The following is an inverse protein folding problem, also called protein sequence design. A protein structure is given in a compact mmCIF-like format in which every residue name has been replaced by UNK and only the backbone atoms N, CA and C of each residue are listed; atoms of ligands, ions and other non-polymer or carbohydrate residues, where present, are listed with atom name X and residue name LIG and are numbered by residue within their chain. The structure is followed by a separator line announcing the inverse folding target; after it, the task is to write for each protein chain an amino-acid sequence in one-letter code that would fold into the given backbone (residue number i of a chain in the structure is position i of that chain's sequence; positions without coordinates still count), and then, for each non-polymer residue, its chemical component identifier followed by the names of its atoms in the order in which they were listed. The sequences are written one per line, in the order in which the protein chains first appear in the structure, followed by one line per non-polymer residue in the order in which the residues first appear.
data_IF_430877046066
#
_entry.id   IF_430877046066
#
_cell.length_a   1.000
_cell.length_b   1.000
_cell.length_c   1.000
_cell.angle_alpha   90.00
_cell.angle_beta   90.00
_cell.angle_gamma   90.00
#
_symmetry.space_group_name_H-M   'P 1'
#
loop_
_entity.id
_entity.type
_entity.pdbx_description
1 polymer ?
#
# COMPACT_ATOMS: atom_id res chain seq x y z
N UNK A 1 9.18 -16.66 -4.16
CA UNK A 1 7.77 -16.17 -4.12
C UNK A 1 7.81 -15.34 -5.01
N UNK A 2 5.81 -15.16 -5.29
CA UNK A 2 5.35 -14.41 -6.38
C UNK A 2 4.74 -13.30 -5.90
N UNK A 3 5.36 -12.05 -6.02
CA UNK A 3 4.86 -10.93 -5.27
C UNK A 3 4.06 -9.83 -6.13
N UNK A 4 2.68 -9.64 -6.01
CA UNK A 4 1.99 -8.93 -6.85
C UNK A 4 2.30 -6.98 -6.09
N UNK A 5 2.18 -6.00 -7.27
CA UNK A 5 3.02 -4.42 -6.52
C UNK A 5 2.35 -3.87 -7.32
N UNK A 6 1.14 -3.26 -6.92
CA UNK A 6 0.24 -2.35 -6.63
C UNK A 6 1.13 -1.07 -6.78
N UNK A 7 0.91 0.05 -7.51
CA UNK A 7 1.60 0.96 -8.20
C UNK A 7 3.35 1.03 -8.50
N UNK A 8 3.33 -0.26 -9.07
CA UNK A 8 4.84 -0.50 -9.34
C UNK A 8 5.57 0.41 -10.21
N UNK A 9 5.16 1.31 -10.70
CA UNK A 9 6.20 2.04 -11.50
C UNK A 9 5.86 3.80 -10.25
N UNK A 10 5.88 3.79 -9.38
CA UNK A 10 5.71 5.13 -8.43
C UNK A 10 7.09 4.59 -7.92
N UNK A 11 7.57 5.67 -6.79
CA UNK A 11 9.02 5.62 -6.13
C UNK A 11 9.02 4.52 -5.34
N UNK A 12 8.35 3.98 -4.14
CA UNK A 12 8.36 3.41 -3.60
C UNK A 12 8.02 2.22 -4.28
N UNK A 13 7.15 1.83 -5.01
CA UNK A 13 6.79 0.44 -6.17
C UNK A 13 7.72 0.20 -7.19
N UNK A 14 8.20 1.03 -7.95
CA UNK A 14 9.39 0.68 -8.26
C UNK A 14 10.56 0.40 -7.76
N UNK A 15 11.33 0.77 -6.78
CA UNK A 15 12.14 -0.10 -6.00
C UNK A 15 11.88 -1.04 -5.44
N UNK A 16 10.61 -0.85 -4.55
CA UNK A 16 10.06 -2.58 -4.20
C UNK A 16 9.96 -3.71 -5.49
N UNK A 17 9.61 -3.33 -6.49
CA UNK A 17 9.49 -4.17 -7.83
C UNK A 17 10.98 -4.77 -7.94
N UNK A 18 11.48 -3.78 -8.39
CA UNK A 18 13.58 -3.65 -8.70
C UNK A 18 13.91 -4.47 -7.71
N UNK A 19 13.99 -4.38 -6.35
CA UNK A 19 14.67 -5.17 -5.82
C UNK A 19 14.59 -6.49 -5.43
N UNK A 20 12.68 -6.58 -5.27
CA UNK A 20 12.34 -8.49 -5.29
C UNK A 20 12.73 -8.85 -6.57
N UNK A 21 12.70 -8.51 -7.86
CA UNK A 21 13.03 -9.28 -9.07
C UNK A 21 14.82 -9.28 -9.17
N UNK A 22 15.74 -8.72 -8.51
CA UNK A 22 17.05 -8.89 -7.95
C UNK A 22 17.13 -9.89 -7.09
N UNK A 23 16.28 -10.09 -5.80
CA UNK A 23 16.49 -11.19 -5.01
C UNK A 23 16.14 -12.59 -5.65
N UNK A 24 15.56 -12.86 -7.05
CA UNK A 24 15.09 -13.60 -7.56
C UNK A 24 13.33 -14.00 -7.44
N UNK A 25 12.47 -13.51 -6.69
CA UNK A 25 11.54 -13.77 -6.98
C UNK A 25 10.48 -13.38 -8.11
N UNK A 26 9.31 -14.02 -8.34
CA UNK A 26 8.68 -13.35 -9.49
C UNK A 26 8.13 -12.11 -9.24
N UNK A 27 7.92 -11.13 -10.16
CA UNK A 27 7.18 -9.93 -9.82
C UNK A 27 6.29 -9.43 -10.56
N UNK A 28 5.11 -9.52 -10.55
CA UNK A 28 3.72 -8.44 -11.21
C UNK A 28 3.20 -7.47 -10.99
N UNK A 29 3.78 -6.77 -11.25
CA UNK A 29 4.06 -5.13 -11.70
C UNK A 29 2.17 -4.47 -12.02
N UNK A 30 1.56 -3.95 -11.68
CA UNK A 30 0.46 -3.19 -12.02
C UNK A 30 0.92 -1.66 -11.63
N UNK A 31 0.38 -1.18 -12.89
CA UNK A 31 0.85 0.48 -12.78
C UNK A 31 -0.40 1.02 -12.68
N UNK A 32 -0.65 2.56 -13.43
CA UNK A 32 -1.75 2.97 -13.45
C UNK A 32 -2.60 3.03 -14.60
N UNK A 33 -1.85 2.67 -15.92
CA UNK A 33 -2.69 1.93 -17.22
C UNK A 33 -2.92 0.97 -17.36
N UNK A 34 -3.15 -0.11 -16.16
CA UNK A 34 -3.57 -1.40 -16.38
C UNK A 34 -4.60 -1.16 -14.77
N UNK A 35 -4.44 -0.21 -14.09
CA UNK A 35 -5.50 -0.65 -12.94
C UNK A 35 -5.62 1.54 -12.43
N UNK A 36 -6.96 1.76 -12.62
CA UNK A 36 -7.23 3.37 -12.38
C UNK A 36 -8.30 3.00 -11.56
N UNK A 37 -7.86 3.06 -10.32
CA UNK A 37 -8.65 3.22 -9.04
C UNK A 37 -9.55 4.52 -9.07
N UNK A 38 -10.20 5.25 -10.06
CA UNK A 38 -11.06 6.71 -10.12
C UNK A 38 -12.31 5.86 -10.94
N UNK A 39 -12.00 4.65 -11.63
CA UNK A 39 -13.53 3.58 -12.17
C UNK A 39 -14.39 3.38 -11.16
N UNK A 40 -15.55 3.09 -11.96
CA UNK A 40 -16.55 2.47 -10.97
C UNK A 40 -15.90 0.98 -10.81
N UNK A 41 -15.56 0.02 -11.19
CA UNK A 41 -15.36 -1.15 -11.11
C UNK A 41 -13.62 -1.27 -10.47
N UNK A 42 -13.16 -0.65 -9.88
CA UNK A 42 -11.35 -0.65 -9.87
C UNK A 42 -11.43 -1.68 -8.49
N UNK A 43 -12.72 -1.95 -7.44
CA UNK A 43 -12.32 -3.10 -6.75
C UNK A 43 -12.58 -4.19 -7.18
N UNK A 44 -13.25 -4.87 -7.98
CA UNK A 44 -13.73 -5.96 -8.87
C UNK A 44 -12.63 -6.54 -9.59
N UNK A 45 -12.18 -5.22 -10.37
CA UNK A 45 -10.47 -5.42 -10.63
C UNK A 45 -9.40 -5.78 -9.94
N UNK A 46 -9.20 -5.01 -9.27
CA UNK A 46 -8.36 -5.27 -7.68
C UNK A 46 -8.26 -7.09 -7.57
N UNK A 47 -9.45 -7.57 -7.26
CA UNK A 47 -10.19 -8.23 -6.87
C UNK A 47 -9.45 -9.73 -8.38
N UNK A 48 -10.26 -9.37 -9.20
CA UNK A 48 -9.40 -10.57 -10.37
C UNK A 48 -8.02 -10.78 -10.83
N UNK A 49 -7.50 -9.55 -10.76
CA UNK A 49 -6.06 -9.33 -10.62
C UNK A 49 -5.25 -10.30 -9.52
N UNK A 50 -5.96 -10.64 -8.11
CA UNK A 50 -5.56 -10.92 -7.21
C UNK A 50 -5.66 -12.92 -7.42
N UNK A 51 -6.71 -12.92 -7.63
CA UNK A 51 -7.51 -14.62 -8.32
C UNK A 51 -6.52 -14.52 -9.32
N UNK A 52 -6.37 -14.09 -10.54
CA UNK A 52 -5.31 -14.55 -11.38
C UNK A 52 -3.81 -14.76 -11.40
N UNK A 53 -3.22 -13.70 -10.53
CA UNK A 53 -1.82 -13.89 -10.14
C UNK A 53 -1.74 -14.64 -8.93
N UNK A 54 -2.81 -15.10 -8.14
CA UNK A 54 -2.17 -15.99 -6.74
C UNK A 54 -0.46 -15.63 -5.66
N UNK A 55 -0.95 -14.21 -5.18
CA UNK A 55 0.08 -13.98 -5.17
C UNK A 55 0.51 -14.65 -3.53
N UNK A 56 1.78 -15.09 -3.36
CA UNK A 56 1.88 -15.22 -1.65
C UNK A 56 2.72 -13.81 -0.67
N UNK A 57 3.08 -12.90 -1.85
CA UNK A 57 3.08 -11.54 -1.22
C UNK A 57 2.71 -10.25 -2.07
N UNK A 58 2.12 -9.62 -1.53
CA UNK A 58 1.09 -8.05 -2.40
C UNK A 58 1.50 -6.85 -1.61
N UNK A 59 2.00 -6.22 -1.86
CA UNK A 59 2.75 -4.49 -1.49
C UNK A 59 1.36 -3.67 -2.51
N UNK A 60 1.11 -3.36 -1.43
CA UNK A 60 0.22 -1.73 -2.27
C UNK A 60 0.78 -0.72 -1.70
N UNK A 61 1.83 -0.25 -3.33
CA UNK A 61 2.22 0.56 -3.13
C UNK A 61 1.38 2.30 -4.01
N UNK A 62 0.03 2.57 -4.07
CA UNK A 62 -0.84 3.21 -4.50
C UNK A 62 -0.94 4.02 -3.69
N UNK A 63 -0.87 5.50 -4.27
CA UNK A 63 -1.26 6.79 -3.69
C UNK A 63 -0.94 7.88 -4.38
N UNK A 64 -2.17 8.82 -3.87
CA UNK A 64 -1.69 10.07 -4.32
C UNK A 64 -1.91 11.66 -3.05
N UNK A 65 -1.07 11.88 -3.01
CA UNK A 65 -1.06 13.50 -2.31
C UNK A 65 -2.43 14.34 -2.02
N UNK A 66 -2.79 14.59 -3.55
CA UNK A 66 -3.93 15.82 -3.66
C UNK A 66 -3.47 16.51 -3.23
N UNK A 67 -4.43 17.81 -2.90
CA UNK A 67 -4.57 19.21 -2.16
C UNK A 67 -6.06 19.12 -2.04
N UNK A 68 -6.17 20.43 -1.30
CA UNK A 68 -7.67 20.72 -0.68
C UNK A 68 -8.39 21.04 -1.88
N UNK A 69 -8.37 21.10 -3.44
CA UNK A 69 -8.95 21.23 -4.59
C UNK A 69 -9.21 19.98 -5.23
N UNK A 70 -8.44 19.12 -4.54
CA UNK A 70 -8.37 17.69 -5.49
C UNK A 70 -10.15 16.83 -5.00
N UNK A 71 -10.40 16.52 -6.08
CA UNK A 71 -11.49 15.36 -5.91
C UNK A 71 -11.52 14.12 -4.81
N UNK A 72 -12.55 13.88 -4.13
CA UNK A 72 -12.79 13.32 -3.02
C UNK A 72 -12.16 12.15 -3.51
N UNK A 73 -12.97 11.49 -4.76
CA UNK A 73 -12.75 10.10 -5.15
C UNK A 73 -11.37 9.71 -5.86
N UNK A 74 -11.16 10.53 -6.44
CA UNK A 74 -9.31 10.41 -7.02
C UNK A 74 -8.23 10.42 -5.39
N UNK A 75 -8.48 11.18 -4.57
CA UNK A 75 -7.38 10.98 -3.20
C UNK A 75 -7.89 9.78 -2.70
N UNK A 76 -9.53 9.36 -1.58
CA UNK A 76 -9.90 8.35 -1.64
C UNK A 76 -9.90 6.91 -1.74
N UNK A 77 -10.15 7.14 -2.98
CA UNK A 77 -10.12 5.77 -3.45
C UNK A 77 -8.63 5.37 -4.13
N UNK A 78 -7.90 5.81 -4.40
CA UNK A 78 -6.12 5.50 -4.45
C UNK A 78 -5.72 5.11 -3.10
N UNK A 79 -5.78 5.93 -2.37
CA UNK A 79 -4.98 5.91 -0.87
C UNK A 79 -5.77 4.70 -0.12
N UNK A 80 -7.45 4.60 -0.01
CA UNK A 80 -7.65 3.99 0.88
C UNK A 80 -8.97 2.68 0.15
N UNK A 81 -9.59 3.00 -1.00
CA UNK A 81 -10.33 1.84 -1.42
C UNK A 81 -9.05 1.25 -1.97
N UNK A 82 -7.90 1.23 -2.51
CA UNK A 82 -7.47 0.47 -3.47
C UNK A 82 -6.76 -0.79 -2.14
N UNK A 83 -6.60 -0.47 -0.94
CA UNK A 83 -6.43 -1.10 0.25
C UNK A 83 -7.40 -1.66 0.52
N UNK A 84 -8.72 -1.52 0.64
CA UNK A 84 -10.04 -1.42 1.03
C UNK A 84 -10.05 -2.95 0.24
N UNK A 85 -10.16 -3.09 -1.22
CA UNK A 85 -10.52 -4.02 -2.13
C UNK A 85 -9.24 -5.22 -2.07
N UNK A 86 -8.20 -5.11 -1.95
CA UNK A 86 -7.19 -6.13 -1.70
C UNK A 86 -7.94 -6.74 -0.04
N UNK A 87 -7.97 -6.21 1.19
CA UNK A 87 -8.51 -6.57 2.32
C UNK A 87 -9.90 -7.29 2.10
N UNK A 88 -10.73 -6.41 1.46
CA UNK A 88 -12.39 -7.32 0.74
C UNK A 88 -11.83 -8.80 0.25
N UNK A 89 -11.17 -8.48 -0.62
CA UNK A 89 -10.82 -9.91 -1.56
C UNK A 89 -10.68 -11.05 -0.04
N UNK A 90 -9.57 -10.92 0.83
CA UNK A 90 -9.44 -11.85 1.58
C UNK A 90 -10.55 -12.06 2.54
N UNK A 91 -11.11 -10.86 3.28
CA UNK A 91 -12.36 -11.69 3.46
C UNK A 91 -13.09 -12.60 2.82
N UNK A 92 -13.58 -12.78 2.15
CA UNK A 92 -14.48 -13.86 1.35
C UNK A 92 -13.53 -14.36 1.41
N UNK A 93 -12.06 -14.65 0.90
CA UNK A 93 -11.07 -16.15 0.39
C UNK A 93 -10.39 -16.20 1.72
N UNK A 94 -10.92 -16.43 2.94
CA UNK A 94 -9.89 -16.07 4.13
C UNK A 94 -9.28 -17.56 4.49
N UNK A 95 -9.00 -18.48 3.47
CA UNK A 95 -7.98 -20.01 3.53
C UNK A 95 -6.89 -19.45 2.41
N UNK A 96 -7.02 -18.17 1.53
CA UNK A 96 -5.77 -18.46 0.73
C UNK A 96 -4.55 -17.71 2.37
N UNK A 97 -3.26 -18.33 1.70
CA UNK A 97 -2.31 -17.32 2.75
C UNK A 97 -1.54 -16.56 1.61
N UNK A 98 -1.63 -15.32 2.19
CA UNK A 98 -1.04 -14.54 1.72
C UNK A 98 0.02 -13.28 2.99
N UNK A 99 0.47 -12.56 2.70
CA UNK A 99 1.56 -11.40 3.38
C UNK A 99 1.12 -9.84 2.51
N UNK A 100 0.45 -9.23 3.11
CA UNK A 100 -0.07 -7.93 2.49
C UNK A 100 0.72 -6.57 2.88
N UNK A 101 1.36 -5.44 2.23
CA UNK A 101 2.43 -4.90 3.30
C UNK A 101 1.68 -3.60 2.79
N UNK A 102 1.14 -2.69 3.28
CA UNK A 102 0.70 -1.63 2.88
C UNK A 102 0.96 -0.76 3.24
N UNK A 103 0.54 0.53 2.40
CA UNK A 103 1.52 1.90 2.63
C UNK A 103 0.69 2.92 3.57
N UNK A 104 1.04 3.18 4.26
CA UNK A 104 0.43 4.53 5.00
C UNK A 104 1.13 5.94 4.79
N UNK A 105 1.18 6.35 5.75
CA UNK A 105 1.86 7.68 5.96
C UNK A 105 2.33 8.50 7.59
N UNK A 106 3.26 9.07 7.71
CA UNK A 106 3.11 9.86 9.01
C UNK A 106 2.26 10.49 9.35
N UNK A 107 1.29 11.02 8.25
CA UNK A 107 0.32 12.58 8.47
C UNK A 107 -0.50 11.47 9.12
N UNK A 108 -1.01 10.47 9.11
CA UNK A 108 -2.68 9.60 9.49
C UNK A 108 -2.86 9.93 11.01
N UNK A 109 -2.24 10.74 11.88
CA UNK A 109 -2.37 11.11 13.34
C UNK A 109 -1.91 12.13 13.14
N UNK A 110 -1.83 13.48 12.41
CA UNK A 110 -1.40 14.47 12.00
C UNK A 110 -2.39 15.63 11.25
N UNK A 111 -3.02 16.61 12.13
CA UNK A 111 -3.52 17.55 11.28
C UNK A 111 -2.77 18.02 9.60
N UNK A 112 -3.32 18.38 8.78
CA UNK A 112 -2.61 18.72 7.57
C UNK A 112 -3.45 19.95 6.86
N UNK A 113 -2.99 21.52 6.86
CA UNK A 113 -3.81 22.74 6.51
C UNK A 113 -4.21 22.21 4.76
N UNK A 114 -3.02 21.76 4.50
CA UNK A 114 -3.19 21.71 2.67
C UNK A 114 -3.39 20.45 2.24
N UNK A 115 -3.44 19.68 3.02
CA UNK A 115 -3.65 17.94 2.84
C UNK A 115 -4.55 17.59 3.67
N UNK A 116 -6.16 18.38 3.44
CA UNK A 116 -6.80 17.21 3.98
C UNK A 116 -7.42 16.00 3.97
N UNK A 117 -7.98 15.96 2.83
CA UNK A 117 -8.11 14.98 1.98
C UNK A 117 -6.98 13.32 1.89
N UNK A 118 -6.33 13.51 2.04
CA UNK A 118 -4.42 12.86 1.70
C UNK A 118 -4.57 12.53 3.31
N UNK A 119 -4.53 13.26 4.46
CA UNK A 119 -4.21 13.22 6.10
C UNK A 119 -5.34 12.59 6.10
N UNK A 120 -6.49 12.38 5.99
CA UNK A 120 -7.84 11.71 6.48
C UNK A 120 -7.74 10.28 5.73
N UNK A 121 -7.60 9.87 4.35
CA UNK A 121 -7.34 8.69 4.05
C UNK A 121 -6.36 7.93 4.13
N UNK A 122 -5.31 8.38 4.70
CA UNK A 122 -4.57 7.69 5.30
C UNK A 122 -4.76 6.92 6.77
N UNK A 123 -5.94 8.81 7.22
CA UNK A 123 -6.48 8.04 8.96
C UNK A 123 -7.39 7.16 9.00
N UNK A 124 -8.25 6.82 8.15
CA UNK A 124 -8.69 5.65 7.26
C UNK A 124 -8.37 4.02 7.23
N UNK A 125 -7.22 4.63 6.30
CA UNK A 125 -5.91 3.24 6.16
C UNK A 125 -5.63 2.74 7.32
N UNK A 126 -5.19 3.74 8.43
CA UNK A 126 -4.71 3.00 9.79
C UNK A 126 -6.11 2.19 10.49
N UNK A 127 -7.17 3.07 10.58
CA UNK A 127 -8.12 2.51 11.19
C UNK A 127 -8.79 1.49 10.62
N UNK A 128 -8.66 1.23 9.50
CA UNK A 128 -8.94 -0.30 8.66
C UNK A 128 -8.31 -1.44 9.07
N UNK A 129 -6.50 -1.10 9.16
CA UNK A 129 -5.47 -1.89 9.12
C UNK A 129 -6.03 -2.59 10.68
N UNK A 130 -6.36 -1.59 11.59
CA UNK A 130 -6.35 -1.99 12.79
C UNK A 130 -7.55 -2.95 13.49
N UNK A 131 -8.59 -3.16 12.61
CA UNK A 131 -9.67 -3.72 12.42
C UNK A 131 -9.31 -5.17 11.77
N UNK A 132 -8.30 -4.86 11.06
CA UNK A 132 -7.97 -6.40 10.38
C UNK A 132 -7.46 -7.38 11.19
N UNK A 133 -7.37 -7.20 12.78
CA UNK A 133 -6.40 -8.11 13.26
C UNK A 133 -7.61 -9.04 14.15
N UNK A 134 -8.37 -8.74 14.08
CA UNK A 134 -10.13 -9.50 14.87
C UNK A 134 -10.20 -9.99 13.23
N UNK A 135 -10.25 -9.18 12.61
CA UNK A 135 -10.87 -10.53 10.84
C UNK A 135 -9.89 -11.69 10.80
N UNK A 136 -9.08 -11.61 10.51
CA UNK A 136 -7.96 -12.89 10.13
C UNK A 136 -7.07 -13.49 11.24
N UNK A 137 -7.38 -13.04 12.40
CA UNK A 137 -7.26 -13.74 13.53
C UNK A 137 -7.52 -15.49 13.39
N UNK A 138 -6.51 -16.49 13.28
CA UNK A 138 -6.36 -18.05 13.19
C UNK A 138 -6.49 -17.98 11.35
N UNK A 139 -6.01 -17.14 10.74
CA UNK A 139 -6.26 -17.60 9.19
C UNK A 139 -4.84 -17.53 8.99
N UNK A 140 -4.62 -17.36 7.33
CA UNK A 140 -2.94 -17.35 7.05
C UNK A 140 -3.11 -16.34 6.51
N UNK A 141 -3.77 -15.07 6.49
CA UNK A 141 -3.78 -13.65 5.67
C UNK A 141 -2.72 -12.50 6.62
N UNK A 142 -1.75 -12.00 6.67
CA UNK A 142 -1.06 -11.33 7.62
C UNK A 142 -0.85 -10.01 6.71
N UNK A 143 -1.34 -9.08 7.54
CA UNK A 143 -1.31 -7.33 7.10
C UNK A 143 -0.38 -6.57 7.95
N UNK A 144 0.53 -6.13 7.55
CA UNK A 144 1.34 -5.05 7.58
C UNK A 144 1.20 -3.53 7.36
N UNK A 145 1.35 -2.66 7.75
CA UNK A 145 1.36 -1.25 7.62
C UNK A 145 2.88 -0.75 7.86
N UNK A 146 2.63 0.22 7.19
CA UNK A 146 3.93 0.77 7.09
C UNK A 146 3.99 2.13 6.57
N UNK A 147 3.90 2.95 8.26
CA UNK A 147 3.99 4.59 8.13
C UNK A 147 5.46 5.37 7.72
N UNK A 148 5.62 5.59 6.44
CA UNK A 148 7.07 6.45 6.21
C UNK A 148 6.79 7.70 5.95
N UNK A 149 7.83 8.61 6.75
CA UNK A 149 7.63 9.98 6.71
C UNK A 149 7.48 10.63 5.78
N UNK A 150 8.54 11.77 5.29
CA UNK A 150 8.83 12.18 3.99
C UNK A 150 9.88 10.84 2.46
N UNK A 151 9.33 10.64 1.48
CA UNK A 151 10.11 9.80 0.90
C UNK A 151 10.50 10.58 -0.01
N UNK A 152 11.66 10.66 -0.31
CA UNK A 152 11.91 11.54 -2.15
C UNK A 152 11.79 10.53 -3.49
N UNK A 153 10.15 11.00 -3.84
CA UNK A 153 10.02 10.82 -4.64
C UNK A 153 9.25 11.73 -5.39
N UNK A 154 8.70 11.62 -6.75
CA UNK A 154 8.14 12.68 -7.75
C UNK A 154 6.70 13.31 -7.05
N UNK A 155 5.87 12.21 -5.93
CA UNK A 155 5.22 13.04 -4.86
C UNK A 155 5.39 13.57 -3.98
N UNK A 156 6.75 14.31 -3.84
CA UNK A 156 7.13 14.90 -3.07
C UNK A 156 7.12 16.68 -3.66
N UNK A 157 6.75 16.34 -5.08
CA UNK A 157 7.12 17.82 -6.03
C UNK A 157 8.13 18.89 -5.85
N UNK A 158 9.28 19.05 -5.12
CA UNK A 158 10.40 19.71 -5.13
C UNK A 158 10.36 20.17 -3.37
N UNK A 159 9.12 19.82 -2.78
CA UNK A 159 8.84 20.39 -1.34
C UNK A 159 9.58 20.23 0.12
N UNK A 160 10.47 21.11 0.09
CA UNK A 160 11.25 21.06 0.98
C UNK A 160 11.08 20.19 2.08
N UNK A 161 12.66 19.68 2.86
CA UNK A 161 13.08 19.00 3.97
C UNK A 161 13.14 17.81 4.03
N UNK A 162 13.36 17.27 5.37
CA UNK A 162 14.29 16.12 5.01
C UNK A 162 13.40 14.20 4.53
N UNK A 163 14.10 13.68 3.83
CA UNK A 163 13.29 12.39 3.21
C UNK A 163 14.09 11.22 3.36
N UNK A 164 12.95 10.12 3.49
CA UNK A 164 13.97 9.17 3.12
C UNK A 164 14.11 8.33 1.84
N UNK A 165 15.02 7.59 0.98
CA UNK A 165 15.50 6.75 0.16
C UNK A 165 13.98 6.06 -0.18
N UNK A 166 13.81 5.80 -0.98
CA UNK A 166 11.96 5.19 -1.74
C UNK A 166 13.42 4.08 -1.52
N UNK A 167 14.26 3.04 -1.92
CA UNK A 167 14.95 2.39 -1.88
C UNK A 167 15.18 1.93 -0.45
N UNK A 168 15.31 2.69 0.76
CA UNK A 168 15.05 2.19 1.78
C UNK A 168 14.00 1.73 2.71
N UNK A 169 13.16 2.40 1.98
CA UNK A 169 11.53 2.09 2.28
C UNK A 169 11.35 0.64 1.65
N UNK A 170 11.51 0.67 0.70
CA UNK A 170 11.61 -0.51 0.06
C UNK A 170 11.94 -1.68 0.09
N UNK A 171 13.31 -1.73 0.69
CA UNK A 171 13.83 -2.68 1.60
C UNK A 171 13.50 -3.22 3.11
N UNK A 172 12.84 -2.06 3.43
CA UNK A 172 11.89 -2.05 5.10
C UNK A 172 11.04 -3.04 4.42
N UNK A 173 10.28 -2.58 3.85
CA UNK A 173 8.78 -3.11 3.56
C UNK A 173 8.88 -4.55 2.88
N UNK A 174 10.16 -5.07 2.31
CA UNK A 174 10.75 -6.52 1.94
C UNK A 174 10.66 -7.38 3.19
N UNK A 175 11.59 -6.88 4.26
CA UNK A 175 11.93 -7.29 5.21
C UNK A 175 11.19 -7.70 6.15
N UNK A 176 10.24 -6.94 6.35
CA UNK A 176 8.94 -6.56 7.30
C UNK A 176 8.13 -7.95 6.44
N UNK A 177 7.74 -7.87 5.30
CA UNK A 177 7.00 -8.95 4.62
C UNK A 177 7.56 -10.42 5.25
N UNK A 178 8.86 -10.71 4.65
CA UNK A 178 9.78 -11.66 5.18
C UNK A 178 9.41 -12.37 6.19
N UNK A 179 9.74 -11.44 7.45
CA UNK A 179 9.55 -11.76 8.75
C UNK A 179 7.90 -11.72 9.80
N UNK A 180 6.99 -10.74 9.15
CA UNK A 180 5.71 -10.64 9.48
C UNK A 180 4.86 -12.14 9.74
N UNK A 181 4.89 -12.56 11.15
CA UNK A 181 3.49 -14.01 11.46
C UNK A 181 1.62 -13.04 12.02
N UNK A 182 1.80 -11.92 11.72
CA UNK A 182 0.86 -11.67 12.25
C UNK A 182 0.50 -10.18 11.43
N UNK A 183 -0.43 -9.19 12.18
CA UNK A 183 -0.73 -7.94 12.04
C UNK A 183 0.40 -7.08 12.63
N UNK A 184 0.96 -5.94 11.83
CA UNK A 184 2.21 -5.63 11.91
C UNK A 184 2.31 -4.37 11.86
N UNK A 185 2.54 -3.20 12.45
CA UNK A 185 2.76 -1.59 12.52
C UNK A 185 4.42 -1.63 12.46
N UNK A 186 4.83 -0.69 11.20
CA UNK A 186 5.90 0.22 11.72
C UNK A 186 5.70 1.83 11.27
N UNK A 187 5.97 2.31 12.23
CA UNK A 187 6.48 3.75 11.73
C UNK A 187 8.00 4.02 11.73
N UNK A 188 8.19 4.85 10.79
CA UNK A 188 9.73 4.96 10.13
C UNK A 188 9.97 6.66 10.85
N UNK A 189 11.02 6.26 11.87
CA UNK A 189 11.90 7.89 11.83
C UNK A 189 11.95 8.48 11.04
N UNK A 190 12.43 9.79 10.67
CA UNK A 190 13.25 10.50 10.21
C UNK A 190 14.47 10.77 10.71
#
# INVERSE_FOLDING_TARGET
MRALVFGSTGGIGACVSRQLTQQGHTVVGINRSQLDCTGKDFEQEISNIISQTEPDWIFNCIGVLGNNQSDYHSVFDANFGSAWAIVRHYIAHPNQAVKIMLTGSAVHNQPRRNLVLYAASKSALHNMWQSTEDIFAGTNVHIALIHPPRVNTAMLNGRPGASLEPEYVAQVMIDLTRTMKSRTLLELGT
#
